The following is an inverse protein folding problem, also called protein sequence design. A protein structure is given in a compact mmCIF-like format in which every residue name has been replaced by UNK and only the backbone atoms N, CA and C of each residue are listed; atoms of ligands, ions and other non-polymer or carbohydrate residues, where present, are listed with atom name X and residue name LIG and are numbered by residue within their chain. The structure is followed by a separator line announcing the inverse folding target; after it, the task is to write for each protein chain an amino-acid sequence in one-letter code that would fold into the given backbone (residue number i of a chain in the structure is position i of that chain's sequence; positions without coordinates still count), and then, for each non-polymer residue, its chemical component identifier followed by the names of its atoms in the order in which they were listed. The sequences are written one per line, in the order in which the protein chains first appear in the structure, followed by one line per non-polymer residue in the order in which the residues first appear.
data_IF_624313457970
#
_entry.id   IF_624313457970
#
_cell.length_a   1.000
_cell.length_b   1.000
_cell.length_c   1.000
_cell.angle_alpha   90.00
_cell.angle_beta   90.00
_cell.angle_gamma   90.00
#
_symmetry.space_group_name_H-M   'P 1'
#
loop_
_entity.id
_entity.type
_entity.pdbx_description
1 polymer ?
#
# COMPACT_ATOMS: atom_id res chain seq x y z
N UNK A 1 -2.34 18.49 27.01
CA UNK A 1 -1.76 17.13 28.02
C UNK A 1 -0.53 17.76 28.57
N UNK A 2 -0.62 17.68 29.67
CA UNK A 2 0.98 17.94 30.19
C UNK A 2 1.34 16.82 30.79
N UNK A 3 2.31 15.94 30.93
CA UNK A 3 2.99 14.88 31.13
C UNK A 3 3.67 14.82 32.74
N UNK A 4 3.14 13.65 33.14
CA UNK A 4 3.44 13.35 34.62
C UNK A 4 4.76 13.92 34.84
N UNK A 5 5.28 14.11 35.89
CA UNK A 5 6.23 14.24 36.32
C UNK A 5 6.76 13.00 36.64
N UNK A 6 6.86 11.94 36.72
CA UNK A 6 7.25 10.82 36.46
C UNK A 6 7.72 9.90 34.72
N UNK A 7 7.02 11.06 33.98
CA UNK A 7 6.83 10.20 32.98
C UNK A 7 8.08 11.69 32.27
N UNK A 8 8.14 12.66 32.85
CA UNK A 8 9.18 13.55 32.34
C UNK A 8 10.48 13.15 32.27
N UNK A 9 10.79 12.43 33.93
CA UNK A 9 12.13 11.91 34.35
C UNK A 9 12.66 11.06 33.26
N UNK A 10 11.57 9.74 33.35
CA UNK A 10 12.01 8.89 32.95
C UNK A 10 12.12 9.09 31.14
N UNK A 11 11.40 9.93 30.37
CA UNK A 11 11.31 10.57 29.30
C UNK A 11 13.25 11.27 29.40
N UNK A 12 13.76 11.99 29.93
CA UNK A 12 15.16 12.61 30.59
C UNK A 12 16.30 11.34 30.37
N UNK A 13 15.72 10.68 31.28
CA UNK A 13 16.69 9.24 31.37
C UNK A 13 16.86 8.77 30.47
N UNK A 14 15.60 8.12 29.28
CA UNK A 14 15.78 7.28 28.05
C UNK A 14 16.74 8.26 26.96
N UNK A 15 16.78 9.83 27.06
CA UNK A 15 17.29 10.83 26.04
C UNK A 15 18.49 10.73 26.54
N UNK A 16 19.43 11.08 28.07
CA UNK A 16 20.41 10.97 28.21
C UNK A 16 21.08 9.77 27.58
N UNK A 17 20.51 8.62 28.07
CA UNK A 17 20.92 7.24 27.26
C UNK A 17 21.89 7.26 25.66
N UNK A 18 20.75 7.97 25.01
CA UNK A 18 21.18 7.61 23.66
C UNK A 18 21.59 8.87 23.10
N UNK A 19 21.78 10.21 23.85
CA UNK A 19 23.09 11.33 23.66
C UNK A 19 24.33 10.93 24.00
N UNK A 20 24.76 9.77 24.72
CA UNK A 20 26.40 8.52 24.70
C UNK A 20 26.23 8.04 24.20
N UNK A 21 26.23 8.21 22.81
CA UNK A 21 26.96 6.99 21.78
C UNK A 21 28.13 6.23 22.34
N UNK A 22 28.55 5.72 23.21
CA UNK A 22 29.63 4.68 24.13
C UNK A 22 29.90 3.32 23.87
N UNK A 23 28.78 3.28 22.75
CA UNK A 23 28.66 1.81 21.81
C UNK A 23 29.80 1.60 20.80
N UNK A 24 30.82 1.08 20.75
CA UNK A 24 31.61 0.79 19.59
C UNK A 24 30.82 0.42 18.95
N UNK A 25 30.74 0.81 17.41
CA UNK A 25 29.63 0.65 16.42
C UNK A 25 30.56 -1.26 16.14
N UNK A 26 29.38 -1.88 16.23
CA UNK A 26 29.79 -3.40 15.75
C UNK A 26 30.22 -3.15 14.23
N UNK A 27 31.35 -3.95 13.73
CA UNK A 27 31.79 -4.38 12.60
C UNK A 27 30.71 -5.09 11.55
N UNK A 28 29.85 -4.56 11.16
CA UNK A 28 29.07 -5.42 10.22
C UNK A 28 29.34 -5.35 8.65
N UNK A 29 29.49 -6.28 8.16
CA UNK A 29 29.52 -6.72 7.00
C UNK A 29 28.08 -6.11 5.67
N UNK A 30 28.02 -4.86 5.40
CA UNK A 30 26.85 -4.20 4.48
C UNK A 30 26.80 -5.07 3.51
N UNK A 31 25.78 -5.63 2.98
CA UNK A 31 25.55 -6.27 1.91
C UNK A 31 24.45 -5.11 0.51
N UNK A 32 25.06 -5.12 -0.31
CA UNK A 32 24.52 -4.32 -1.35
C UNK A 32 23.67 -4.37 -2.65
N UNK A 33 22.98 -4.01 -3.01
CA UNK A 33 22.23 -4.45 -4.65
C UNK A 33 21.78 -6.08 -4.94
N UNK A 34 22.24 -6.67 -5.43
CA UNK A 34 21.38 -8.13 -5.18
C UNK A 34 21.48 -8.73 -4.57
N UNK A 35 22.59 -9.06 -3.70
CA UNK A 35 23.10 -9.37 -2.39
C UNK A 35 22.36 -8.95 -1.15
N UNK A 36 21.94 -7.61 -0.88
CA UNK A 36 21.39 -7.29 -0.17
C UNK A 36 19.29 -7.53 0.11
N UNK A 37 19.11 -7.81 -1.34
CA UNK A 37 17.96 -8.17 -2.06
C UNK A 37 17.67 -9.56 -1.39
N UNK A 38 19.31 -10.65 -1.78
CA UNK A 38 19.01 -12.05 -1.65
C UNK A 38 18.66 -11.98 0.01
N UNK A 39 19.82 -11.55 0.61
CA UNK A 39 19.92 -11.62 2.33
C UNK A 39 18.46 -11.43 2.52
N UNK A 40 17.75 -10.06 2.28
CA UNK A 40 16.69 -9.54 2.83
C UNK A 40 15.50 -10.65 2.67
N UNK A 41 15.57 -11.12 1.39
CA UNK A 41 14.22 -12.06 0.95
C UNK A 41 14.63 -13.81 2.03
N UNK A 42 15.88 -14.41 2.27
CA UNK A 42 16.00 -14.95 3.40
C UNK A 42 15.20 -15.03 4.31
N UNK A 43 15.75 -13.31 4.80
CA UNK A 43 15.56 -13.17 6.31
C UNK A 43 13.37 -13.33 6.21
N UNK A 44 13.26 -12.70 5.52
CA UNK A 44 11.53 -12.42 5.27
C UNK A 44 11.18 -13.77 5.25
N UNK A 45 11.86 -14.53 4.60
CA UNK A 45 11.00 -16.39 4.42
C UNK A 45 11.37 -17.10 5.72
N UNK A 46 12.43 -16.52 6.56
CA UNK A 46 12.27 -16.96 7.52
C UNK A 46 11.26 -16.63 9.33
N UNK A 47 11.26 -15.12 8.57
CA UNK A 47 9.91 -14.75 9.75
C UNK A 47 8.38 -15.02 9.45
N UNK A 48 8.13 -14.86 8.06
CA UNK A 48 6.84 -15.23 7.44
C UNK A 48 6.57 -16.60 6.82
N UNK A 49 7.77 -17.71 6.92
CA UNK A 49 7.86 -18.67 6.60
C UNK A 49 7.26 -19.48 5.56
N UNK A 50 6.70 -18.77 4.29
CA UNK A 50 6.48 -18.85 2.88
C UNK A 50 6.89 -17.90 1.79
N UNK A 51 7.28 -18.22 0.62
CA UNK A 51 7.72 -17.22 0.17
C UNK A 51 6.02 -16.69 -0.54
N UNK A 52 4.81 -17.34 -0.10
CA UNK A 52 3.70 -16.48 -0.90
C UNK A 52 3.13 -15.59 0.36
N UNK A 53 3.75 -16.00 1.71
CA UNK A 53 3.34 -14.59 2.83
C UNK A 53 4.58 -13.26 2.19
N UNK A 54 5.62 -13.82 1.91
CA UNK A 54 6.97 -13.04 1.73
C UNK A 54 6.29 -12.11 0.71
N UNK A 55 5.55 -12.44 -0.59
CA UNK A 55 5.24 -12.00 -1.69
C UNK A 55 3.66 -11.05 -1.33
N UNK A 56 3.04 -11.44 -0.28
CA UNK A 56 1.60 -10.42 0.13
C UNK A 56 2.24 -9.74 1.09
N UNK A 57 3.11 -9.89 1.77
CA UNK A 57 4.02 -8.35 3.01
C UNK A 57 4.46 -7.71 2.04
N UNK A 58 5.52 -7.63 1.00
CA UNK A 58 6.66 -6.80 0.28
C UNK A 58 5.68 -6.79 -1.12
N UNK A 59 5.12 -7.14 -1.82
CA UNK A 59 4.32 -6.66 -3.14
C UNK A 59 2.76 -6.53 -2.44
N UNK A 60 2.20 -6.46 -1.71
CA UNK A 60 1.05 -5.69 -0.98
C UNK A 60 -0.01 -6.66 -1.47
N UNK A 61 -1.45 -5.83 -1.53
CA UNK A 61 -2.38 -6.94 -2.21
C UNK A 61 -2.74 -7.03 -3.73
N UNK A 62 -2.45 -8.23 -4.03
CA UNK A 62 -2.69 -8.51 -5.31
C UNK A 62 -3.75 -7.67 -6.24
N UNK A 63 -2.93 -7.08 -7.13
CA UNK A 63 -4.14 -6.45 -8.29
C UNK A 63 -5.21 -7.32 -8.94
N UNK A 64 -6.19 -6.71 -9.83
CA UNK A 64 -6.94 -7.21 -10.28
C UNK A 64 -6.32 -7.30 -12.20
N UNK A 65 -6.27 -8.52 -12.68
CA UNK A 65 -5.60 -8.39 -14.18
C UNK A 65 -4.27 -9.40 -13.75
N UNK A 66 -3.59 -10.01 -12.42
CA UNK A 66 -2.46 -10.66 -12.47
C UNK A 66 -1.28 -9.87 -12.66
N UNK A 67 -1.35 -8.39 -12.78
CA UNK A 67 0.41 -8.14 -13.20
C UNK A 67 1.16 -7.90 -11.50
N UNK A 68 1.87 -8.22 -11.27
CA UNK A 68 2.72 -7.54 -9.96
C UNK A 68 2.43 -6.61 -9.51
N UNK A 69 2.10 -6.97 -8.55
CA UNK A 69 2.17 -5.26 -7.19
C UNK A 69 3.30 -4.87 -6.74
N UNK A 70 3.42 -3.36 -7.38
CA UNK A 70 4.25 -2.73 -7.03
C UNK A 70 4.61 -1.90 -8.37
N UNK A 71 3.55 -1.74 -9.75
CA UNK A 71 3.79 -1.20 -10.62
C UNK A 71 2.93 0.65 -11.07
N UNK A 72 3.41 1.47 -10.15
CA UNK A 72 2.75 2.71 -10.33
C UNK A 72 1.18 2.79 -9.78
N UNK A 73 1.01 4.29 -10.49
CA UNK A 73 -0.58 4.52 -10.49
C UNK A 73 -1.38 3.84 -11.34
N UNK A 74 -2.62 3.49 -11.02
CA UNK A 74 -3.73 3.01 -11.65
C UNK A 74 -4.28 3.65 -13.26
N UNK A 75 -3.39 3.23 -14.58
CA UNK A 75 -3.41 4.18 -15.81
C UNK A 75 -4.95 4.24 -15.33
N UNK A 76 -5.70 5.88 -15.86
CA UNK A 76 -6.51 7.07 -16.00
C UNK A 76 -6.72 7.04 -17.46
N UNK A 77 -8.15 6.83 -17.71
CA UNK A 77 -8.96 6.87 -18.74
C UNK A 77 -9.44 8.54 -18.50
N UNK A 78 -9.29 9.75 -19.49
CA UNK A 78 -10.01 10.77 -19.78
C UNK A 78 -10.92 10.82 -20.80
N UNK A 79 -12.73 10.48 -20.34
CA UNK A 79 -13.07 10.61 -21.66
C UNK A 79 -14.39 11.77 -20.69
N UNK A 80 -15.24 12.70 -22.22
CA UNK A 80 -15.89 13.57 -22.60
C UNK A 80 -17.10 12.89 -22.22
N UNK A 81 -18.15 13.51 -21.31
CA UNK A 81 -19.23 13.04 -21.27
C UNK A 81 -19.92 14.06 -21.30
N UNK A 82 -21.32 14.09 -21.71
CA UNK A 82 -22.63 14.97 -21.96
C UNK A 82 -23.33 15.41 -20.09
N UNK A 83 -23.49 16.52 -20.06
CA UNK A 83 -23.83 17.02 -18.92
C UNK A 83 -24.88 15.91 -18.26
N UNK A 84 -26.13 15.80 -19.03
CA UNK A 84 -27.02 14.78 -18.28
C UNK A 84 -26.40 13.55 -18.09
N UNK A 85 -25.26 13.13 -18.43
CA UNK A 85 -24.92 11.57 -18.28
C UNK A 85 -24.19 11.97 -16.73
N UNK A 86 -23.40 13.20 -16.80
CA UNK A 86 -22.17 13.37 -15.35
C UNK A 86 -23.44 13.51 -14.38
N UNK A 87 -24.80 14.01 -14.72
CA UNK A 87 -25.57 13.80 -13.63
C UNK A 87 -26.49 12.60 -12.99
N UNK A 88 -26.46 11.91 -14.30
CA UNK A 88 -27.18 10.75 -13.89
C UNK A 88 -25.69 9.61 -13.20
N UNK A 89 -24.42 9.93 -13.27
CA UNK A 89 -23.45 9.70 -12.46
C UNK A 89 -23.38 9.97 -10.96
N UNK A 90 -23.79 11.32 -10.71
CA UNK A 90 -23.82 11.68 -9.53
C UNK A 90 -24.92 11.01 -8.76
N UNK A 91 -26.16 11.18 -9.42
CA UNK A 91 -27.25 10.31 -8.65
C UNK A 91 -27.13 9.10 -8.90
N UNK A 92 -26.09 8.13 -9.27
CA UNK A 92 -25.94 6.63 -9.36
C UNK A 92 -25.44 6.45 -7.99
N UNK A 93 -24.39 7.85 -7.78
CA UNK A 93 -22.93 7.35 -6.68
C UNK A 93 -24.17 7.49 -5.52
N UNK A 94 -24.71 8.32 -5.35
CA UNK A 94 -25.79 8.73 -4.38
C UNK A 94 -26.85 7.51 -3.81
N UNK A 95 -27.64 6.93 -4.96
CA UNK A 95 -28.21 6.37 -4.65
C UNK A 95 -27.34 4.78 -4.22
N UNK A 96 -26.06 4.14 -4.86
CA UNK A 96 -25.20 3.29 -4.56
C UNK A 96 -24.15 3.27 -3.11
N UNK A 97 -24.76 4.82 -2.62
CA UNK A 97 -23.88 5.04 -1.07
C UNK A 97 -22.11 5.17 -1.62
N UNK A 98 -21.59 5.28 -2.88
CA UNK A 98 -20.44 5.43 -3.45
C UNK A 98 -20.00 6.58 -3.12
N UNK A 99 -18.42 6.40 -2.87
CA UNK A 99 -17.83 7.89 -2.22
C UNK A 99 -17.59 8.74 -3.04
N UNK A 100 -17.22 7.50 -4.51
CA UNK A 100 -16.48 8.78 -5.51
C UNK A 100 -17.08 8.44 -6.80
N UNK A 101 -17.34 9.04 -8.03
CA UNK A 101 -17.88 8.92 -9.10
C UNK A 101 -17.20 8.10 -9.92
N UNK A 102 -15.51 7.86 -9.85
CA UNK A 102 -14.78 6.67 -10.29
C UNK A 102 -14.96 5.35 -9.80
N UNK A 103 -15.75 5.02 -8.57
CA UNK A 103 -16.36 3.69 -8.20
C UNK A 103 -17.35 3.30 -8.89
N UNK A 104 -18.44 3.98 -9.30
CA UNK A 104 -19.76 4.11 -10.32
C UNK A 104 -19.42 3.74 -11.33
N UNK A 105 -18.24 4.37 -12.03
CA UNK A 105 -17.64 4.48 -13.64
C UNK A 105 -17.13 3.06 -13.56
N UNK A 106 -15.95 2.79 -12.59
CA UNK A 106 -15.57 1.56 -12.56
C UNK A 106 -16.55 0.04 -12.68
N UNK A 107 -17.53 0.66 -11.48
CA UNK A 107 -18.42 -0.77 -12.17
C UNK A 107 -19.10 -1.02 -13.07
N UNK A 108 -19.48 0.30 -13.34
CA UNK A 108 -20.88 0.32 -14.95
C UNK A 108 -19.21 -0.13 -16.56
N UNK A 109 -18.77 0.06 -15.74
CA UNK A 109 -17.14 -0.57 -17.26
C UNK A 109 -17.03 -1.99 -16.76
N UNK A 110 -16.84 -2.19 -15.58
CA UNK A 110 -16.58 -3.74 -15.49
C UNK A 110 -18.21 -4.58 -15.75
N UNK A 111 -18.97 -4.16 -15.20
CA UNK A 111 -20.41 -5.03 -16.17
C UNK A 111 -20.63 -4.84 -17.43
N UNK A 112 -20.46 -3.84 -18.51
CA UNK A 112 -20.23 -3.78 -19.43
C UNK A 112 -18.89 -5.05 -20.30
N UNK A 113 -18.07 -5.11 -19.77
CA UNK A 113 -16.70 -5.53 -20.78
C UNK A 113 -16.93 -6.67 -19.91
N UNK A 114 -17.45 -7.48 -18.79
CA UNK A 114 -18.15 -8.73 -18.74
C UNK A 114 -18.93 -9.07 -19.48
N UNK A 115 -20.26 -8.68 -19.58
CA UNK A 115 -21.15 -9.12 -20.02
C UNK A 115 -20.62 -8.94 -22.08
N UNK A 116 -19.97 -8.26 -22.66
CA UNK A 116 -19.86 -8.15 -23.82
C UNK A 116 -18.49 -9.18 -24.06
N UNK A 117 -17.33 -9.35 -23.02
CA UNK A 117 -16.40 -10.25 -23.15
C UNK A 117 -16.73 -11.87 -22.85
N UNK A 118 -17.78 -11.99 -22.26
CA UNK A 118 -17.83 -13.58 -21.86
C UNK A 118 -18.99 -14.08 -22.88
N UNK A 119 -19.63 -13.07 -24.16
CA UNK A 119 -20.64 -13.25 -25.03
C UNK A 119 -19.93 -13.77 -26.68
N UNK A 120 -18.50 -13.40 -26.31
CA UNK A 120 -17.83 -13.54 -27.24
C UNK A 120 -16.53 -14.91 -27.03
#
# INVERSE_FOLDING_TARGET
MTLSKKDQERYAALAALEEQPTGTSTPGESAHGADAAAVGQQLLLGALGNAKAVQRAVGGRPRVGGAAAGAGSSPTLRVRVTANRKQDVDRLRAQLGMKHDSDVVRAALDEYVERHLQAS
#
